data_IF_320326152694
#
_entry.id   IF_320326152694
#
_cell.length_a   1.000
_cell.length_b   1.000
_cell.length_c   1.000
_cell.angle_alpha   90.00
_cell.angle_beta   90.00
_cell.angle_gamma   90.00
#
_symmetry.space_group_name_H-M   'P 1'
#
loop_
_entity.id
_entity.type
_entity.pdbx_description
1 polymer ?
#
# COMPACT_ATOMS: atom_id res chain seq x y z
N UNK A 1 19.54 10.84 -23.96
CA UNK A 1 18.66 11.65 -23.04
C UNK A 1 17.48 12.74 -23.69
N UNK A 2 16.61 13.06 -23.27
CA UNK A 2 15.50 13.70 -24.25
C UNK A 2 16.41 14.64 -23.98
N UNK A 3 16.17 15.54 -24.94
CA UNK A 3 16.64 17.14 -25.24
C UNK A 3 15.76 17.86 -23.97
N UNK A 4 16.42 19.01 -23.90
CA UNK A 4 15.78 20.11 -22.95
C UNK A 4 14.53 20.29 -22.72
N UNK A 5 14.07 20.65 -24.22
CA UNK A 5 12.22 20.77 -24.86
C UNK A 5 11.42 19.80 -24.10
N UNK A 6 11.75 18.66 -24.63
CA UNK A 6 11.22 17.10 -24.11
C UNK A 6 11.13 17.29 -22.63
N UNK A 7 12.22 17.34 -21.99
CA UNK A 7 12.33 17.47 -20.71
C UNK A 7 11.01 18.54 -19.59
N UNK A 8 11.19 19.92 -20.81
CA UNK A 8 9.61 20.97 -20.22
C UNK A 8 8.95 20.69 -20.46
N UNK A 9 8.24 20.00 -21.17
CA UNK A 9 7.22 19.32 -21.96
C UNK A 9 6.56 18.06 -20.82
N UNK A 10 7.67 17.67 -20.43
CA UNK A 10 7.11 16.39 -19.46
C UNK A 10 6.83 16.72 -18.23
N UNK A 11 7.75 17.94 -17.72
CA UNK A 11 7.82 18.62 -16.53
C UNK A 11 6.20 19.36 -16.18
N UNK A 12 5.76 19.91 -17.46
CA UNK A 12 4.13 20.93 -18.04
C UNK A 12 3.49 19.19 -17.70
N UNK A 13 3.53 18.55 -18.04
CA UNK A 13 2.17 17.43 -18.67
C UNK A 13 2.29 16.40 -17.46
N UNK A 14 3.11 16.68 -16.40
CA UNK A 14 3.26 15.66 -15.32
C UNK A 14 2.68 16.77 -13.96
N UNK A 15 2.93 17.92 -14.26
CA UNK A 15 2.40 18.83 -13.24
C UNK A 15 0.79 19.23 -13.46
N UNK A 16 0.55 19.37 -14.53
CA UNK A 16 -0.75 19.14 -14.89
C UNK A 16 -1.50 18.33 -14.40
N UNK A 17 -1.12 16.81 -14.74
CA UNK A 17 -1.98 15.78 -14.57
C UNK A 17 -1.94 15.09 -13.07
N UNK A 18 -0.74 15.56 -12.14
CA UNK A 18 -0.85 15.46 -10.56
C UNK A 18 -1.15 16.50 -9.85
N UNK A 19 -2.01 17.57 -10.60
CA UNK A 19 -2.43 18.59 -10.09
C UNK A 19 -3.84 18.15 -10.15
N UNK A 20 -4.45 18.14 -11.42
CA UNK A 20 -5.64 17.52 -12.00
C UNK A 20 -6.15 16.37 -10.71
N UNK A 21 -5.50 15.14 -11.07
CA UNK A 21 -5.75 13.94 -10.20
C UNK A 21 -5.45 14.38 -8.41
N UNK A 22 -5.16 15.40 -7.74
CA UNK A 22 -4.93 16.11 -6.86
C UNK A 22 -6.25 16.84 -6.53
N UNK A 23 -6.48 17.60 -7.40
CA UNK A 23 -8.34 18.49 -6.63
C UNK A 23 -9.34 17.31 -7.05
N UNK A 24 -9.14 16.17 -7.48
CA UNK A 24 -10.51 15.62 -7.46
C UNK A 24 -10.35 14.38 -6.76
N UNK A 25 -8.79 14.17 -5.87
CA UNK A 25 -8.91 13.02 -4.87
C UNK A 25 -9.13 13.86 -3.50
N UNK A 26 -9.65 12.91 -2.37
CA UNK A 26 -10.49 13.56 -1.19
C UNK A 26 -8.67 14.22 -0.40
N UNK A 27 -9.52 14.97 0.49
CA UNK A 27 -8.64 15.04 1.45
C UNK A 27 -8.23 14.40 2.95
N UNK A 28 -6.67 14.48 3.43
CA UNK A 28 -6.72 13.42 4.08
C UNK A 28 -7.32 12.84 5.57
N UNK A 29 -8.07 14.22 5.71
CA UNK A 29 -9.12 14.19 6.68
C UNK A 29 -9.94 12.71 6.04
N UNK A 30 -10.62 13.02 5.10
CA UNK A 30 -11.94 12.49 4.05
C UNK A 30 -11.21 10.79 3.70
N UNK A 31 -9.58 10.78 3.79
CA UNK A 31 -9.26 9.29 3.62
C UNK A 31 -8.58 8.61 4.77
N UNK A 32 -9.20 8.70 5.93
CA UNK A 32 -9.39 8.25 7.38
C UNK A 32 -10.73 8.12 7.45
N UNK A 33 -11.60 8.65 7.34
CA UNK A 33 -13.02 8.36 7.40
C UNK A 33 -13.24 6.86 6.87
N UNK A 34 -13.59 6.02 7.25
CA UNK A 34 -13.34 4.51 7.04
C UNK A 34 -15.13 4.41 6.47
N UNK A 35 -16.13 5.22 7.29
CA UNK A 35 -17.60 5.13 6.86
C UNK A 35 -17.82 5.76 5.40
N UNK A 36 -17.08 6.59 4.95
CA UNK A 36 -17.07 7.56 3.90
C UNK A 36 -16.14 7.05 3.00
N UNK A 37 -15.44 6.31 3.05
CA UNK A 37 -14.90 5.16 2.10
C UNK A 37 -14.88 3.90 1.89
N UNK A 38 -15.75 3.49 2.69
CA UNK A 38 -16.88 2.57 2.32
C UNK A 38 -17.99 2.31 1.52
N UNK A 39 -18.20 2.14 0.28
CA UNK A 39 -18.66 2.36 -0.73
C UNK A 39 -18.85 1.00 -1.71
N UNK A 40 -19.09 0.13 -1.18
CA UNK A 40 -19.38 -1.51 -1.29
C UNK A 40 -20.76 -1.73 -2.54
N UNK A 41 -20.42 -1.93 -3.90
CA UNK A 41 -20.96 -1.74 -4.93
C UNK A 41 -20.84 -2.94 -6.56
N UNK A 42 -22.11 -3.34 -6.40
CA UNK A 42 -21.72 -4.70 -7.81
C UNK A 42 -21.38 -3.61 -8.73
N UNK A 43 -20.10 -4.92 -8.79
CA UNK A 43 -19.51 -4.56 -10.48
C UNK A 43 -20.23 -4.00 -11.24
N UNK A 44 -20.85 -4.94 -11.92
CA UNK A 44 -22.19 -4.12 -13.15
C UNK A 44 -22.66 -2.28 -12.98
N UNK A 45 -22.69 -2.45 -11.59
CA UNK A 45 -23.13 -0.55 -10.80
C UNK A 45 -21.83 0.01 -11.17
N UNK A 46 -20.45 -0.43 -10.51
CA UNK A 46 -19.26 -0.03 -10.78
C UNK A 46 -18.98 0.24 -12.64
N UNK A 47 -18.98 -0.63 -13.29
CA UNK A 47 -19.22 -0.40 -14.25
C UNK A 47 -19.62 0.88 -15.41
N UNK A 48 -20.77 1.39 -14.49
CA UNK A 48 -21.79 2.38 -15.10
C UNK A 48 -21.18 3.83 -14.99
N UNK A 49 -20.01 3.45 -14.34
CA UNK A 49 -19.26 4.87 -14.02
C UNK A 49 -18.74 5.44 -15.86
N UNK A 50 -18.81 6.37 -15.93
CA UNK A 50 -18.29 6.80 -17.23
C UNK A 50 -16.84 6.81 -17.02
N UNK A 51 -15.96 6.40 -17.85
CA UNK A 51 -14.84 6.01 -17.54
C UNK A 51 -13.92 5.90 -18.95
N UNK A 52 -12.94 6.28 -19.35
CA UNK A 52 -12.05 6.29 -20.62
C UNK A 52 -11.38 4.79 -20.56
N UNK A 53 -11.17 4.14 -19.38
CA UNK A 53 -10.60 3.08 -19.20
C UNK A 53 -11.63 1.65 -19.42
N UNK A 54 -11.52 0.65 -19.93
CA UNK A 54 -12.46 -0.58 -20.11
C UNK A 54 -12.37 -1.28 -18.99
N UNK A 55 -12.89 -0.91 -17.91
CA UNK A 55 -12.98 -2.06 -16.19
C UNK A 55 -12.82 -3.84 -16.35
N UNK A 56 -13.15 -3.89 -17.95
CA UNK A 56 -13.25 -5.20 -18.00
C UNK A 56 -11.98 -5.69 -18.20
N UNK A 57 -11.33 -5.22 -19.06
CA UNK A 57 -9.60 -4.89 -19.56
C UNK A 57 -8.61 -5.09 -18.31
N UNK A 58 -8.68 -3.97 -17.70
CA UNK A 58 -8.12 -3.41 -16.24
C UNK A 58 -8.73 -4.58 -15.05
N UNK A 59 -9.61 -4.84 -14.43
CA UNK A 59 -9.37 -6.11 -13.48
C UNK A 59 -8.90 -7.23 -14.27
N UNK A 60 -9.17 -8.02 -15.48
CA UNK A 60 -8.70 -9.23 -15.75
C UNK A 60 -7.29 -9.01 -16.25
N UNK A 61 -6.89 -7.95 -16.52
CA UNK A 61 -5.23 -7.64 -16.59
C UNK A 61 -4.55 -8.32 -14.91
N UNK A 62 -5.47 -7.57 -13.68
CA UNK A 62 -4.94 -7.44 -12.41
C UNK A 62 -5.55 -9.21 -11.83
N UNK A 63 -5.88 -10.23 -12.38
CA UNK A 63 -6.35 -11.37 -12.18
C UNK A 63 -7.36 -11.64 -11.64
N UNK A 64 -8.43 -10.80 -11.79
CA UNK A 64 -9.37 -9.98 -11.17
C UNK A 64 -10.88 -10.64 -11.74
N UNK A 65 -10.60 -11.26 -12.94
CA UNK A 65 -11.78 -11.31 -14.07
C UNK A 65 -12.64 -12.25 -13.37
N UNK A 66 -14.26 -11.80 -13.51
CA UNK A 66 -15.19 -12.26 -12.83
C UNK A 66 -15.66 -11.84 -11.57
N UNK A 67 -15.01 -11.01 -11.19
CA UNK A 67 -15.06 -9.58 -9.76
C UNK A 67 -17.03 -9.90 -9.74
N UNK A 68 -17.36 -9.76 -8.52
CA UNK A 68 -19.13 -9.53 -8.57
C UNK A 68 -19.22 -8.35 -8.15
N UNK A 69 -18.21 -8.34 -6.96
CA UNK A 69 -18.54 -6.85 -6.12
C UNK A 69 -17.41 -5.85 -6.05
N UNK A 70 -17.05 -4.65 -5.60
CA UNK A 70 -15.64 -4.12 -4.62
C UNK A 70 -16.61 -2.72 -4.12
N UNK A 71 -15.34 -2.68 -3.35
CA UNK A 71 -15.05 -1.43 -2.34
C UNK A 71 -14.42 -0.01 -3.18
N UNK A 72 -15.13 0.57 -3.86
CA UNK A 72 -14.87 1.80 -4.35
C UNK A 72 -14.46 3.14 -4.07
N UNK A 73 -13.48 3.35 -3.05
CA UNK A 73 -12.65 4.69 -2.28
C UNK A 73 -12.82 5.69 -2.56
N UNK A 74 -13.46 6.68 -2.25
CA UNK A 74 -13.09 7.79 -2.68
C UNK A 74 -14.33 7.74 -4.20
N UNK A 75 -15.53 7.45 -4.62
CA UNK A 75 -16.39 7.27 -5.16
C UNK A 75 -16.18 8.27 -6.34
N UNK A 76 -16.30 9.45 -6.28
CA UNK A 76 -16.29 10.20 -7.23
C UNK A 76 -14.84 10.92 -7.57
N UNK A 77 -14.12 10.24 -7.15
CA UNK A 77 -12.50 10.50 -7.95
C UNK A 77 -12.99 9.83 -9.57
N UNK A 78 -13.62 8.39 -9.58
CA UNK A 78 -13.99 7.65 -10.67
C UNK A 78 -14.25 8.01 -11.65
N UNK A 79 -15.76 9.31 -11.18
CA UNK A 79 -16.40 9.77 -12.25
C UNK A 79 -15.70 10.94 -12.78
N UNK A 80 -14.88 11.79 -12.09
CA UNK A 80 -14.23 12.70 -12.46
C UNK A 80 -12.59 12.74 -12.94
N UNK A 81 -12.26 11.18 -12.54
CA UNK A 81 -11.05 11.18 -13.56
C UNK A 81 -11.20 11.54 -15.07
N UNK A 82 -12.24 10.81 -15.43
CA UNK A 82 -12.90 10.76 -16.95
C UNK A 82 -12.81 12.55 -17.69
N UNK A 83 -12.93 13.18 -16.79
CA UNK A 83 -12.73 14.10 -17.25
C UNK A 83 -11.23 15.24 -17.04
N UNK A 84 -10.82 14.84 -15.85
CA UNK A 84 -9.53 14.79 -15.96
C UNK A 84 -8.68 14.21 -17.17
N UNK A 85 -8.94 13.00 -17.48
CA UNK A 85 -7.89 12.66 -18.51
C UNK A 85 -8.73 12.69 -20.05
N UNK A 86 -9.74 13.39 -20.54
CA UNK A 86 -10.45 13.98 -21.70
C UNK A 86 -8.95 15.25 -21.66
N UNK A 87 -9.20 15.85 -20.97
CA UNK A 87 -8.71 17.16 -20.79
C UNK A 87 -7.19 17.37 -21.21
N UNK A 88 -6.25 15.93 -21.32
CA UNK A 88 -5.28 15.65 -21.45
C UNK A 88 -5.05 15.16 -22.89
N UNK A 89 -4.18 15.28 -23.65
CA UNK A 89 -3.67 14.91 -24.91
C UNK A 89 -2.60 13.35 -24.46
N UNK A 90 -2.15 12.74 -25.66
CA UNK A 90 -1.99 11.36 -25.62
C UNK A 90 -0.65 11.25 -25.09
N UNK A 91 0.06 12.94 -25.88
CA UNK A 91 1.61 13.39 -25.79
C UNK A 91 1.53 13.29 -23.99
N UNK A 92 0.70 13.90 -23.53
CA UNK A 92 0.96 14.06 -22.49
C UNK A 92 0.73 13.13 -21.39
N UNK A 93 -0.28 12.55 -21.31
CA UNK A 93 -0.78 11.12 -21.05
C UNK A 93 0.74 10.04 -20.95
N UNK A 94 1.84 9.63 -22.21
CA UNK A 94 2.73 9.02 -22.52
C UNK A 94 3.99 9.67 -21.75
N UNK A 95 4.08 11.26 -21.51
CA UNK A 95 5.13 11.54 -20.72
C UNK A 95 4.84 11.58 -19.39
N UNK A 96 3.68 11.62 -18.86
CA UNK A 96 3.27 11.32 -17.53
C UNK A 96 3.72 10.07 -17.22
N UNK A 97 3.30 9.38 -17.86
CA UNK A 97 3.49 7.27 -17.72
C UNK A 97 4.98 6.76 -17.70
N UNK A 98 5.56 7.66 -18.67
CA UNK A 98 7.18 7.35 -18.69
C UNK A 98 7.82 7.95 -17.35
N UNK A 99 7.69 8.84 -17.28
CA UNK A 99 8.19 9.94 -15.82
C UNK A 99 7.76 8.60 -14.38
N UNK A 100 6.69 8.25 -14.18
CA UNK A 100 6.03 7.08 -13.19
C UNK A 100 7.36 6.03 -13.60
N UNK A 101 7.06 5.52 -14.51
CA UNK A 101 8.37 4.14 -14.77
C UNK A 101 9.24 4.66 -14.48
N UNK A 102 10.12 5.78 -14.89
CA UNK A 102 11.29 5.89 -14.73
C UNK A 102 11.37 6.37 -12.81
N UNK A 103 10.16 7.07 -12.64
CA UNK A 103 10.76 6.73 -11.13
C UNK A 103 11.14 5.99 -10.52
N UNK A 104 9.88 5.21 -10.38
CA UNK A 104 9.72 4.15 -9.96
C UNK A 104 11.19 3.11 -10.39
N UNK A 105 11.54 2.79 -11.36
CA UNK A 105 12.84 1.97 -11.52
C UNK A 105 14.20 3.01 -10.80
N UNK A 106 13.96 4.49 -11.03
CA UNK A 106 15.46 5.42 -10.52
C UNK A 106 16.25 4.35 -9.53
N UNK A 107 15.76 4.04 -8.31
CA UNK A 107 16.80 3.40 -7.30
C UNK A 107 16.87 2.41 -7.98
N UNK A 108 16.70 1.34 -8.81
CA UNK A 108 17.32 0.09 -9.84
C UNK A 108 18.44 0.76 -10.56
N UNK A 109 18.32 1.75 -10.94
CA UNK A 109 19.08 2.47 -12.20
C UNK A 109 20.63 2.67 -12.06
N UNK A 110 21.07 3.51 -13.09
CA UNK A 110 22.51 3.91 -12.58
C UNK A 110 22.83 4.70 -11.68
N UNK A 111 23.74 5.13 -11.12
CA UNK A 111 23.86 6.23 -9.88
C UNK A 111 23.57 7.42 -10.37
N UNK A 112 23.11 7.69 -11.90
CA UNK A 112 23.08 9.15 -11.95
C UNK A 112 21.20 9.28 -11.55
N UNK A 113 20.45 8.18 -11.59
CA UNK A 113 18.90 7.97 -11.80
C UNK A 113 19.17 8.13 -10.01
N UNK A 114 20.06 6.98 -9.19
CA UNK A 114 19.88 6.69 -8.13
C UNK A 114 20.09 8.18 -7.37
N UNK A 115 20.92 9.01 -7.89
CA UNK A 115 21.02 10.33 -7.21
C UNK A 115 20.48 11.45 -7.24
N UNK A 116 19.04 11.67 -8.66
CA UNK A 116 18.70 12.25 -8.97
C UNK A 116 16.79 12.04 -8.11
N UNK A 117 16.53 10.49 -7.51
CA UNK A 117 15.89 10.60 -6.88
C UNK A 117 16.23 10.65 -5.89
N UNK A 118 17.37 10.51 -4.97
CA UNK A 118 17.91 10.98 -3.49
C UNK A 118 17.39 12.14 -3.56
N UNK A 119 17.91 13.40 -4.24
CA UNK A 119 18.20 14.27 -4.29
C UNK A 119 16.57 14.88 -3.55
N UNK A 120 15.41 14.39 -4.58
CA UNK A 120 14.48 14.53 -4.35
C UNK A 120 13.28 14.12 -3.57
N UNK A 121 12.98 12.76 -3.75
CA UNK A 121 12.44 12.39 -2.59
C UNK A 121 13.17 11.88 -1.28
N UNK A 122 14.30 11.78 -1.34
CA UNK A 122 15.36 11.89 0.08
C UNK A 122 15.56 13.05 0.66
N UNK A 123 16.13 13.88 0.20
CA UNK A 123 16.53 15.25 0.79
C UNK A 123 15.10 16.02 0.77
N UNK A 124 14.71 16.89 -0.26
CA UNK A 124 13.52 17.43 -0.36
C UNK A 124 12.05 17.16 0.61
N UNK A 125 11.84 15.74 0.29
CA UNK A 125 10.60 15.30 0.58
C UNK A 125 10.73 14.53 1.65
N UNK A 126 11.75 14.11 2.34
CA UNK A 126 12.14 13.24 3.55
C UNK A 126 13.06 13.93 4.73
N UNK A 127 13.83 15.03 3.99
CA UNK A 127 14.30 15.55 5.32
C UNK A 127 15.62 15.13 5.05
N UNK A 128 16.39 13.37 4.60
CA UNK A 128 17.61 12.79 4.67
C UNK A 128 18.14 13.46 4.26
N UNK A 129 19.62 13.51 5.14
CA UNK A 129 20.75 14.38 4.89
C UNK A 129 21.73 13.43 3.63
N UNK A 130 21.43 12.35 4.03
CA UNK A 130 22.88 11.54 3.20
C UNK A 130 22.11 9.95 2.86
N UNK A 131 22.63 9.72 1.43
CA UNK A 131 22.05 8.55 0.74
C UNK A 131 22.69 7.09 1.97
N UNK A 132 21.51 5.63 1.94
CA UNK A 132 22.17 4.96 2.57
C UNK A 132 23.62 3.65 1.99
N UNK A 133 23.88 3.69 1.93
CA UNK A 133 25.15 3.13 1.48
C UNK A 133 24.55 1.32 1.05
N UNK A 134 25.11 1.45 -0.48
CA UNK A 134 24.39 0.39 -1.45
C UNK A 134 24.24 -1.12 -0.91
N UNK A 135 25.11 -1.14 0.16
CA UNK A 135 24.42 -2.92 1.28
C UNK A 135 23.00 -2.65 1.65
N UNK A 136 23.48 -1.25 2.08
CA UNK A 136 22.13 -1.43 3.31
C UNK A 136 20.20 -1.26 1.77
N UNK A 137 20.60 -0.75 0.99
CA UNK A 137 19.76 -0.29 0.01
C UNK A 137 19.28 -1.60 -0.68
N UNK A 138 20.47 -1.86 -0.92
CA UNK A 138 19.96 -3.78 -1.79
C UNK A 138 19.76 -4.74 -0.65
N UNK A 139 19.80 -4.79 0.73
CA UNK A 139 19.40 -5.12 2.12
C UNK A 139 17.83 -5.15 1.88
N UNK A 140 17.63 -4.02 1.95
CA UNK A 140 15.99 -3.31 1.89
C UNK A 140 15.09 -3.84 0.90
N UNK A 141 15.67 -3.90 -0.56
CA UNK A 141 15.16 -4.76 -1.66
C UNK A 141 14.90 -5.85 -1.41
N UNK A 142 16.24 -6.81 -1.15
CA UNK A 142 15.65 -8.52 -0.38
C UNK A 142 14.60 -8.51 0.60
N UNK A 143 14.52 -7.61 1.55
CA UNK A 143 13.64 -7.79 2.47
C UNK A 143 12.16 -7.75 1.93
N UNK A 144 12.05 -6.42 1.25
CA UNK A 144 10.75 -6.48 0.09
C UNK A 144 10.38 -7.53 -0.36
N UNK A 145 11.39 -8.07 -1.20
CA UNK A 145 10.96 -9.03 -2.24
C UNK A 145 10.92 -10.79 -1.26
N UNK A 146 11.22 -10.97 -0.44
CA UNK A 146 12.09 -12.18 0.27
C UNK A 146 11.91 -12.49 1.49
N UNK A 147 11.06 -11.34 2.41
CA UNK A 147 11.39 -11.45 3.41
C UNK A 147 11.09 -12.33 4.17
N UNK A 148 10.00 -13.12 4.46
CA UNK A 148 9.85 -14.43 4.92
C UNK A 148 11.35 -15.77 4.95
N UNK A 149 11.75 -15.62 3.87
CA UNK A 149 12.93 -16.29 3.66
C UNK A 149 14.15 -15.32 4.02
N UNK A 150 14.02 -14.55 4.38
CA UNK A 150 15.18 -13.76 5.84
C UNK A 150 14.99 -13.59 6.86
N UNK A 151 13.91 -13.57 6.90
CA UNK A 151 13.25 -13.80 8.65
C UNK A 151 13.49 -15.39 8.83
N UNK A 152 13.51 -16.49 8.29
CA UNK A 152 13.56 -17.47 8.68
C UNK A 152 14.73 -17.65 8.83
N UNK A 153 15.95 -17.29 8.49
CA UNK A 153 17.58 -17.10 8.58
C UNK A 153 18.28 -16.34 10.22
N UNK A 154 17.17 -15.50 10.27
CA UNK A 154 17.08 -14.81 10.88
C UNK A 154 16.61 -15.00 12.41
N UNK A 155 15.94 -15.90 12.54
CA UNK A 155 15.09 -16.24 13.46
C UNK A 155 15.65 -17.80 13.96
N UNK A 156 16.59 -18.78 13.08
CA UNK A 156 17.04 -19.55 13.25
C UNK A 156 18.23 -18.96 14.25
N UNK A 157 18.69 -18.08 13.90
CA UNK A 157 20.34 -17.50 14.69
C UNK A 157 19.90 -16.62 15.71
N UNK A 158 18.63 -15.97 15.79
CA UNK A 158 18.64 -14.50 17.02
C UNK A 158 17.52 -14.74 17.92
N UNK A 159 16.70 -15.35 17.32
CA UNK A 159 15.03 -15.36 17.98
C UNK A 159 14.59 -16.62 18.20
N UNK A 160 15.14 -17.35 19.31
CA UNK A 160 14.52 -18.59 19.89
C UNK A 160 13.08 -19.17 19.91
N UNK A 161 12.66 -20.32 20.28
CA UNK A 161 11.04 -20.27 20.38
C UNK A 161 11.20 -20.28 21.49
N UNK A 162 11.84 -20.35 22.80
CA UNK A 162 11.16 -19.89 24.34
C UNK A 162 10.66 -18.20 24.13
N UNK A 163 11.63 -17.44 23.26
CA UNK A 163 10.94 -15.93 23.17
C UNK A 163 9.90 -16.04 22.50
N UNK A 164 9.34 -16.80 21.52
CA UNK A 164 7.94 -16.69 21.02
C UNK A 164 6.95 -17.22 21.94
N UNK A 165 7.41 -18.11 22.86
CA UNK A 165 5.91 -18.40 23.62
C UNK A 165 6.24 -17.36 25.39
N UNK A 166 7.03 -16.98 25.70
CA UNK A 166 7.69 -15.95 26.90
C UNK A 166 6.18 -14.62 25.95
N UNK A 167 6.58 -14.45 24.93
CA UNK A 167 5.92 -13.40 24.45
C UNK A 167 4.24 -13.82 24.07
N UNK A 168 3.91 -14.80 23.47
CA UNK A 168 2.67 -15.66 23.40
C UNK A 168 2.09 -15.46 24.83
N UNK A 169 2.95 -16.16 25.72
CA UNK A 169 2.46 -15.88 27.42
C UNK A 169 1.87 -14.23 27.86
N UNK A 170 2.86 -13.76 27.43
CA UNK A 170 2.46 -12.14 28.04
C UNK A 170 1.07 -11.52 27.36
N UNK A 171 0.74 -12.26 26.01
CA UNK A 171 -0.07 -11.67 24.98
C UNK A 171 -1.58 -12.17 25.61
N UNK A 172 -1.70 -13.87 26.27
CA UNK A 172 -2.69 -14.34 26.63
C UNK A 172 -2.80 -13.76 28.22
N UNK A 173 -2.35 -12.97 28.89
CA UNK A 173 -2.37 -12.51 30.05
C UNK A 173 -2.84 -11.11 29.82
N UNK A 174 -2.31 -10.08 28.64
CA UNK A 174 -3.04 -9.39 28.54
C UNK A 174 -4.70 -8.95 27.79
N UNK A 175 -4.82 -10.33 27.35
CA UNK A 175 -6.08 -10.25 26.71
C UNK A 175 -7.16 -11.23 28.32
N UNK A 176 -6.52 -12.14 28.84
CA UNK A 176 -7.01 -12.59 30.46
C UNK A 176 -7.44 -10.73 31.08
N UNK A 177 -6.62 -10.43 31.23
CA UNK A 177 -6.95 -8.94 32.00
C UNK A 177 -7.87 -7.75 31.58
N UNK A 178 -7.69 -8.26 30.05
CA UNK A 178 -8.91 -7.20 29.25
C UNK A 178 -10.22 -7.48 29.57
N UNK A 179 -10.52 -9.21 29.45
CA UNK A 179 -11.75 -9.72 29.55
C UNK A 179 -12.27 -9.22 30.75
N UNK A 180 -11.09 -9.54 31.58
CA UNK A 180 -11.83 -9.22 33.43
C UNK A 180 -12.10 -7.75 33.25
N UNK A 181 -11.58 -6.42 32.63
CA UNK A 181 -11.57 -5.84 32.78
C UNK A 181 -13.03 -4.69 32.15
N UNK A 182 -13.40 -5.72 30.99
CA UNK A 182 -14.43 -5.12 30.47
C UNK A 182 -15.70 -5.65 31.40
N UNK A 183 -15.82 -6.84 32.01
CA UNK A 183 -16.94 -7.43 32.73
C UNK A 183 -17.06 -6.28 33.86
N UNK A 184 -16.24 -5.70 34.51
CA UNK A 184 -16.10 -5.19 35.12
C UNK A 184 -16.73 -3.57 35.04
N UNK A 185 -16.73 -3.18 33.90
CA UNK A 185 -17.05 -1.63 33.53
C UNK A 185 -18.70 -1.30 34.20
N UNK A 186 -18.91 -0.39 35.09
CA UNK A 186 -20.14 -0.37 35.60
C UNK A 186 -21.13 0.91 34.04
N UNK A 187 -20.12 1.22 33.08
CA UNK A 187 -21.01 2.19 32.17
C UNK A 187 -21.09 1.38 31.26
N UNK A 188 -20.88 0.05 30.60
CA UNK A 188 -20.75 -0.36 29.65
C UNK A 188 -22.01 -1.62 29.78
N UNK A 189 -23.14 -1.59 29.05
CA UNK A 189 -24.06 -2.20 29.27
C UNK A 189 -24.15 -3.98 28.73
N UNK A 190 -24.60 -5.05 29.44
CA UNK A 190 -24.28 -6.35 29.40
C UNK A 190 -24.36 -6.92 28.03
N UNK A 191 -24.99 -5.79 26.94
CA UNK A 191 -25.02 -6.17 25.59
C UNK A 191 -23.59 -6.02 25.11
N UNK A 192 -23.22 -4.63 25.24
CA UNK A 192 -21.92 -4.24 24.70
C UNK A 192 -20.76 -4.95 25.37
N UNK A 193 -20.89 -5.52 26.61
CA UNK A 193 -20.03 -6.38 27.45
C UNK A 193 -19.46 -7.71 26.60
N UNK A 194 -20.79 -8.35 25.87
CA UNK A 194 -20.86 -9.57 25.33
C UNK A 194 -20.44 -9.47 23.71
N UNK A 195 -20.60 -8.33 23.23
CA UNK A 195 -19.98 -8.24 22.27
C UNK A 195 -18.38 -7.57 21.88
N UNK A 196 -18.12 -6.60 22.89
CA UNK A 196 -16.59 -6.68 23.47
C UNK A 196 -16.07 -8.13 23.48
N UNK A 197 -16.77 -9.13 24.73
CA UNK A 197 -16.07 -10.19 24.84
C UNK A 197 -16.26 -11.09 23.17
N UNK A 198 -17.08 -11.20 22.55
CA UNK A 198 -17.32 -11.67 21.46
C UNK A 198 -15.70 -11.50 20.17
N UNK A 199 -15.67 -9.92 20.28
CA UNK A 199 -14.57 -9.00 19.44
C UNK A 199 -12.62 -9.75 19.76
N UNK A 200 -13.78 -9.69 21.33
CA UNK A 200 -11.60 -10.13 22.24
C UNK A 200 -11.22 -11.72 21.58
N UNK A 201 -12.66 -12.65 21.77
CA UNK A 201 -12.16 -13.97 21.46
C UNK A 201 -11.65 -14.17 19.92
N UNK A 202 -12.03 -13.12 19.22
CA UNK A 202 -12.08 -13.01 17.35
C UNK A 202 -10.49 -12.79 17.28
N UNK A 203 -10.02 -12.26 18.42
CA UNK A 203 -8.48 -12.11 18.09
C UNK A 203 -7.50 -12.96 17.24
N UNK A 204 -6.61 -12.48 15.97
CA UNK A 204 -5.89 -13.55 16.03
C UNK A 204 -4.30 -12.82 16.62
N UNK A 205 -4.01 -13.72 17.58
CA UNK A 205 -2.44 -13.59 17.64
C UNK A 205 -1.12 -13.56 16.67
N UNK A 206 -0.13 -12.97 16.44
CA UNK A 206 1.01 -12.71 15.53
C UNK A 206 2.04 -12.58 15.78
N UNK A 207 3.02 -13.08 16.50
CA UNK A 207 3.65 -12.94 17.29
C UNK A 207 5.07 -13.44 17.01
N UNK A 208 6.41 -12.67 16.85
CA UNK A 208 7.78 -13.28 16.37
C UNK A 208 7.95 -13.15 14.67
N UNK A 209 6.93 -14.76 14.33
CA UNK A 209 7.54 -15.22 13.42
C UNK A 209 5.95 -16.22 13.14
N UNK A 210 6.06 -16.91 11.83
CA UNK A 210 4.76 -17.41 11.30
C UNK A 210 4.98 -18.78 11.64
N UNK A 211 3.78 -19.76 12.16
CA UNK A 211 4.09 -20.97 12.34
C UNK A 211 4.72 -21.88 10.81
N UNK A 212 4.01 -21.49 9.87
CA UNK A 212 4.86 -22.09 8.66
C UNK A 212 5.10 -20.87 7.68
N UNK A 213 5.90 -21.16 7.15
CA UNK A 213 6.90 -20.46 6.35
C UNK A 213 6.55 -20.18 4.69
N UNK A 214 6.55 -18.82 4.39
CA UNK A 214 6.13 -18.95 2.90
C UNK A 214 7.42 -19.83 1.92
N UNK A 215 6.80 -20.71 0.92
CA UNK A 215 7.66 -22.00 0.32
C UNK A 215 7.80 -20.93 -1.22
N UNK A 216 9.10 -20.84 -1.33
CA UNK A 216 9.50 -19.84 -2.55
C UNK A 216 10.47 -21.09 -2.75
N UNK A 217 10.18 -22.33 -3.07
CA UNK A 217 10.92 -23.41 -3.71
C UNK A 217 10.00 -23.25 -5.35
N UNK A 218 9.13 -22.88 -5.58
CA UNK A 218 8.54 -22.52 -7.05
C UNK A 218 8.92 -21.25 -7.83
N UNK A 219 10.17 -20.19 -6.79
CA UNK A 219 10.35 -19.18 -7.36
C UNK A 219 11.32 -19.28 -8.64
N UNK A 220 11.30 -18.64 -9.98
CA UNK A 220 11.91 -18.82 -11.01
C UNK A 220 13.15 -17.72 -10.79
N UNK A 221 14.15 -17.04 -10.79
CA UNK A 221 14.46 -15.78 -10.41
C UNK A 221 15.22 -15.96 -12.02
N UNK A 222 15.17 -14.91 -12.89
CA UNK A 222 15.56 -15.02 -14.50
C UNK A 222 16.35 -13.80 -14.43
#
# INVERSE_FOLDING_TARGET
GSSPEQADATVDAVMKIEKAIAEISYGREDLRDSQKNYNKLAYEDFKQIESPLDWDVYFESMGLAGLKELDAKQINFYKDMSEALRNTTVDEQKYYLAFNLLSAAAPYLSDDFVDADFEFYGKVMSGKQEQQPRWKRSLNTVNGALGEAVGEMYVEKYFPASSKEKMLTLVGNLQTALSERINGLEWMSDTTKAKAQEKLAAFTVKIGYPDKWRDYSGLEIK
#
